data_IF_450446388899
#
_entry.id   IF_450446388899
#
_cell.length_a   1.000
_cell.length_b   1.000
_cell.length_c   1.000
_cell.angle_alpha   90.00
_cell.angle_beta   90.00
_cell.angle_gamma   90.00
#
_symmetry.space_group_name_H-M   'P 1'
#
loop_
_entity.id
_entity.type
_entity.pdbx_description
1 polymer ?
#
# COMPACT_ATOMS: atom_id res chain seq x y z
N UNK A 1 17.58 4.65 -18.16
CA UNK A 1 17.29 4.85 -17.12
C UNK A 1 17.61 4.27 -16.13
N UNK A 2 17.85 5.08 -15.15
CA UNK A 2 18.34 4.60 -13.66
C UNK A 2 17.27 3.05 -12.89
N UNK A 3 16.86 2.28 -12.25
CA UNK A 3 16.08 1.53 -12.24
C UNK A 3 15.28 2.00 -10.91
N UNK A 4 13.83 2.27 -11.43
CA UNK A 4 13.21 2.99 -10.28
C UNK A 4 12.54 2.59 -9.11
N UNK A 5 12.72 2.99 -8.04
CA UNK A 5 12.24 3.13 -6.44
C UNK A 5 10.93 3.48 -6.89
N UNK A 6 9.59 2.64 -6.15
CA UNK A 6 8.76 3.76 -5.24
C UNK A 6 8.54 5.30 -4.96
N UNK A 7 7.86 5.78 -5.72
CA UNK A 7 7.27 6.63 -5.62
C UNK A 7 6.76 7.44 -4.24
N UNK A 8 6.81 8.21 -3.96
CA UNK A 8 6.04 8.70 -2.54
C UNK A 8 3.98 8.25 -2.56
N UNK A 9 3.38 8.57 -3.63
CA UNK A 9 2.24 8.46 -3.56
C UNK A 9 1.85 6.98 -4.00
N UNK A 10 3.20 6.10 -4.53
CA UNK A 10 2.66 4.46 -4.35
C UNK A 10 3.06 3.89 -3.12
N UNK A 11 4.07 4.17 -2.67
CA UNK A 11 4.36 4.25 -0.82
C UNK A 11 3.55 4.19 -0.14
N UNK A 12 2.83 5.34 -0.29
CA UNK A 12 1.27 5.69 0.68
C UNK A 12 -0.11 5.38 0.53
N UNK A 13 -0.08 4.90 -0.72
CA UNK A 13 -0.97 3.41 -1.81
C UNK A 13 -0.84 1.99 -0.47
N UNK A 14 0.65 1.96 -0.86
CA UNK A 14 1.29 0.51 -0.66
C UNK A 14 0.66 -0.03 0.74
N UNK A 15 0.72 1.38 1.88
CA UNK A 15 0.68 1.02 3.13
C UNK A 15 -0.55 1.06 3.44
N UNK A 16 -1.48 1.93 2.62
CA UNK A 16 -2.87 2.18 2.66
C UNK A 16 -3.66 0.31 2.73
N UNK A 17 -3.24 0.08 1.43
CA UNK A 17 -3.67 -1.19 0.95
C UNK A 17 -3.09 -2.65 2.08
N UNK A 18 -1.81 -2.76 3.05
CA UNK A 18 -1.35 -3.39 3.81
C UNK A 18 -2.29 -2.78 5.19
N UNK A 19 -3.02 -1.81 5.15
CA UNK A 19 -3.81 -1.37 6.59
C UNK A 19 -5.09 -2.17 6.41
N UNK A 20 -5.44 -1.95 5.14
CA UNK A 20 -6.87 -2.67 4.54
C UNK A 20 -6.74 -4.16 4.58
N UNK A 21 -5.58 -4.53 4.35
CA UNK A 21 -5.93 -6.15 4.23
C UNK A 21 -5.96 -6.55 5.89
N UNK A 22 -5.30 -6.23 6.85
CA UNK A 22 -5.61 -6.23 8.34
C UNK A 22 -6.67 -6.16 9.05
N UNK A 23 -7.19 -4.68 8.37
CA UNK A 23 -8.89 -5.07 8.86
C UNK A 23 -9.67 -5.67 8.11
N UNK A 24 -9.38 -6.49 7.16
CA UNK A 24 -10.14 -6.94 6.57
C UNK A 24 -10.04 -8.70 6.93
N UNK A 25 -9.00 -8.70 7.76
CA UNK A 25 -8.46 -9.77 8.06
C UNK A 25 -9.66 -9.64 10.00
N UNK A 26 -9.99 -8.80 9.96
CA UNK A 26 -11.01 -8.57 11.53
C UNK A 26 -12.04 -9.24 11.73
N UNK A 27 -12.69 -10.01 12.67
CA UNK A 27 -13.83 -10.99 12.74
C UNK A 27 -15.06 -10.29 12.07
N UNK A 28 -15.17 -8.74 12.46
CA UNK A 28 -16.12 -7.73 11.64
C UNK A 28 -16.36 -7.82 10.50
N UNK A 29 -15.29 -7.97 9.32
CA UNK A 29 -15.38 -7.46 7.87
C UNK A 29 -15.42 -8.69 7.92
N UNK A 30 -14.29 -10.04 8.07
CA UNK A 30 -14.56 -11.50 7.49
C UNK A 30 -15.56 -11.99 7.68
N UNK A 31 -16.67 -11.75 8.72
CA UNK A 31 -17.42 -12.64 9.24
C UNK A 31 -18.68 -11.85 9.60
N UNK A 32 -18.72 -10.77 9.80
CA UNK A 32 -19.94 -9.58 10.23
C UNK A 32 -20.34 -8.76 8.66
N UNK A 33 -19.52 -8.85 7.36
CA UNK A 33 -20.38 -8.12 6.60
C UNK A 33 -20.13 -7.27 6.15
N UNK A 34 -19.57 -6.30 7.04
CA UNK A 34 -18.72 -4.90 7.05
C UNK A 34 -18.09 -5.01 5.71
N UNK A 35 -18.27 -3.61 4.91
CA UNK A 35 -17.14 -3.69 3.94
C UNK A 35 -15.83 -3.08 4.58
N UNK A 36 -14.41 -3.15 4.35
CA UNK A 36 -13.66 -2.68 4.61
C UNK A 36 -13.03 -1.09 4.16
N UNK A 37 -13.84 -0.87 3.46
CA UNK A 37 -13.55 0.88 3.14
C UNK A 37 -14.21 1.49 4.21
N UNK A 38 -15.30 1.00 4.33
CA UNK A 38 -16.53 1.87 5.53
C UNK A 38 -15.56 1.62 6.45
N UNK A 39 -15.55 0.35 7.26
CA UNK A 39 -14.30 0.44 8.18
C UNK A 39 -13.05 1.67 8.45
N UNK A 40 -12.45 1.13 7.23
CA UNK A 40 -11.55 2.14 7.10
C UNK A 40 -11.73 3.75 7.16
N UNK A 41 -12.76 4.31 6.91
CA UNK A 41 -13.21 5.67 6.85
C UNK A 41 -13.80 5.80 7.87
N UNK A 42 -14.37 4.70 9.19
CA UNK A 42 -15.11 5.39 10.30
C UNK A 42 -13.45 5.25 11.45
N UNK A 43 -12.42 4.72 11.26
CA UNK A 43 -11.34 4.53 11.88
C UNK A 43 -10.98 6.29 12.13
N UNK A 44 -11.43 7.22 11.16
CA UNK A 44 -10.53 8.61 11.14
C UNK A 44 -9.60 8.78 11.01
N UNK A 45 -9.14 9.92 10.95
CA UNK A 45 -8.00 10.30 11.12
C UNK A 45 -6.64 9.47 12.12
N UNK A 46 -7.33 10.03 12.80
CA UNK A 46 -6.15 9.23 14.15
C UNK A 46 -6.26 7.81 14.38
N UNK A 47 -7.59 6.86 14.08
CA UNK A 47 -7.23 5.53 13.86
C UNK A 47 -6.24 4.85 12.97
N UNK A 48 -6.16 5.64 11.67
CA UNK A 48 -5.84 5.15 10.31
C UNK A 48 -4.43 5.61 10.44
N UNK A 49 -3.69 6.65 11.34
CA UNK A 49 -2.74 6.77 11.54
C UNK A 49 -2.29 6.11 12.41
N UNK A 50 -2.73 4.97 13.98
CA UNK A 50 -2.07 4.27 14.46
C UNK A 50 -1.99 3.20 13.91
N UNK A 51 -3.03 2.98 13.26
CA UNK A 51 -2.85 1.64 12.35
C UNK A 51 -2.00 1.24 11.51
N UNK A 52 -1.58 2.70 10.49
CA UNK A 52 -0.44 2.72 9.77
C UNK A 52 1.22 2.86 10.23
N UNK A 53 1.35 3.90 11.33
CA UNK A 53 2.71 4.03 12.33
C UNK A 53 2.47 2.18 12.64
N UNK A 54 1.41 1.42 13.19
CA UNK A 54 2.35 0.10 13.66
C UNK A 54 2.46 -0.66 12.56
N UNK A 55 2.21 -0.60 11.61
CA UNK A 55 2.57 -1.17 10.14
C UNK A 55 3.77 -1.06 9.65
N UNK A 56 4.22 0.50 9.73
CA UNK A 56 5.39 1.26 9.40
C UNK A 56 6.45 -0.17 8.79
N UNK A 57 7.22 -0.05 10.67
CA UNK A 57 8.12 -0.97 11.38
C UNK A 57 8.10 -2.42 10.20
N UNK A 58 7.31 -2.83 9.66
CA UNK A 58 7.43 -4.06 9.30
C UNK A 58 7.11 -4.33 7.42
N UNK A 59 6.63 -3.17 7.18
CA UNK A 59 6.16 -3.25 5.85
C UNK A 59 7.28 -1.91 4.98
N UNK A 60 7.73 -1.16 5.55
CA UNK A 60 8.49 -0.08 4.78
C UNK A 60 9.67 -0.59 4.63
N UNK A 61 10.57 -1.12 5.77
CA UNK A 61 11.72 -1.43 5.31
C UNK A 61 12.32 -2.45 3.92
N UNK A 62 11.09 -3.86 4.22
CA UNK A 62 10.77 -4.57 3.07
C UNK A 62 10.51 -3.96 1.96
N UNK A 63 9.64 -2.78 1.30
CA UNK A 63 9.50 -2.16 0.16
C UNK A 63 10.97 -1.26 -0.06
N UNK A 64 11.36 -0.92 0.58
CA UNK A 64 13.10 -0.02 0.71
C UNK A 64 13.84 -1.36 -0.01
N UNK A 65 14.04 -2.29 1.05
CA UNK A 65 14.83 -3.80 0.40
C UNK A 65 14.74 -4.21 -1.12
N UNK A 66 13.79 -4.17 -1.78
CA UNK A 66 13.37 -4.87 -2.86
C UNK A 66 13.93 -3.54 -3.89
N UNK A 67 14.24 -4.76 -5.38
CA UNK A 67 15.32 -3.99 -5.92
C UNK A 67 14.50 -3.25 -6.91
N UNK A 68 15.49 -2.44 -7.13
CA UNK A 68 15.08 -1.07 -8.26
C UNK A 68 14.47 -1.66 -9.45
N UNK A 69 12.98 -1.56 -10.05
CA UNK A 69 12.71 -1.80 -11.37
C UNK A 69 12.30 -0.70 -11.83
N UNK A 70 12.24 -1.75 -13.39
CA UNK A 70 12.00 -0.36 -14.48
C UNK A 70 10.51 -0.33 -14.23
N UNK A 71 9.38 0.71 -14.68
CA UNK A 71 8.16 0.51 -14.61
C UNK A 71 7.73 1.67 -15.69
N UNK A 72 7.26 1.08 -16.44
CA UNK A 72 6.35 1.77 -18.08
C UNK A 72 5.28 2.77 -17.03
N UNK A 73 5.20 4.00 -17.60
CA UNK A 73 3.50 4.26 -17.36
C UNK A 73 2.40 3.74 -17.87
N UNK A 74 1.65 4.02 -16.68
CA UNK A 74 0.33 2.87 -16.96
C UNK A 74 0.53 1.73 -16.67
N UNK A 75 1.70 1.22 -15.95
CA UNK A 75 1.94 -0.11 -15.67
C UNK A 75 2.33 -0.49 -14.15
N UNK A 76 1.97 -1.30 -13.48
CA UNK A 76 2.87 -1.64 -12.31
C UNK A 76 3.88 -1.87 -12.06
N UNK A 77 4.54 -1.26 -10.88
CA UNK A 77 5.82 -2.57 -10.84
C UNK A 77 5.25 -4.03 -9.94
N UNK A 78 6.24 -5.29 -10.71
CA UNK A 78 6.30 -6.40 -10.41
C UNK A 78 7.63 -7.13 -9.68
N UNK A 79 6.89 -7.80 -8.88
CA UNK A 79 8.28 -8.46 -7.97
C UNK A 79 8.07 -9.77 -8.19
N UNK A 80 8.92 -10.65 -8.08
CA UNK A 80 8.85 -11.89 -7.86
C UNK A 80 8.59 -12.45 -6.47
N UNK A 81 8.14 -13.81 -6.18
CA UNK A 81 7.82 -14.16 -4.95
C UNK A 81 9.31 -14.59 -4.24
N UNK A 82 9.73 -14.77 -5.05
CA UNK A 82 11.60 -15.36 -4.52
C UNK A 82 12.26 -13.49 -4.12
N UNK A 83 11.85 -12.29 -4.67
CA UNK A 83 12.16 -11.39 -3.81
C UNK A 83 11.64 -10.52 -3.08
N UNK A 84 10.16 -10.96 -3.36
CA UNK A 84 9.66 -10.71 -1.55
C UNK A 84 10.02 -11.25 -0.33
N UNK A 85 10.37 -12.66 -0.88
CA UNK A 85 10.20 -13.52 0.38
C UNK A 85 12.12 -13.41 0.65
N UNK A 86 13.29 -12.83 0.07
CA UNK A 86 14.41 -12.52 0.23
C UNK A 86 14.17 -11.13 0.87
N UNK A 87 13.60 -10.40 0.40
CA UNK A 87 13.55 -9.22 1.44
C UNK A 87 12.74 -8.71 2.83
N UNK A 88 12.00 -9.86 3.10
CA UNK A 88 11.19 -10.06 4.03
C UNK A 88 12.13 -10.85 4.91
N UNK A 89 12.99 -12.11 4.70
CA UNK A 89 13.67 -12.84 5.79
C UNK A 89 15.19 -11.82 5.69
N UNK A 90 15.54 -10.88 5.57
CA UNK A 90 16.54 -9.94 5.20
C UNK A 90 15.93 -9.05 6.75
N UNK A 91 14.62 -8.87 7.04
CA UNK A 91 14.46 -7.83 7.99
C UNK A 91 13.94 -8.47 9.34
N UNK A 92 14.05 -9.75 9.58
CA UNK A 92 14.16 -10.88 10.50
C UNK A 92 14.74 -10.99 11.13
N UNK A 93 15.81 -10.76 11.14
CA UNK A 93 16.99 -10.57 12.80
C UNK A 93 16.52 -10.75 13.93
N UNK A 94 16.76 -11.19 14.66
CA UNK A 94 16.49 -11.41 16.51
C UNK A 94 15.19 -12.69 16.29
N UNK A 95 14.63 -12.53 15.41
CA UNK A 95 12.96 -13.19 15.39
C UNK A 95 13.98 -15.19 15.99
N UNK A 96 13.06 -15.23 17.17
CA UNK A 96 13.33 -16.62 17.69
C UNK A 96 12.72 -18.09 16.52
N UNK A 97 13.86 -19.03 16.35
CA UNK A 97 13.36 -19.95 15.52
C UNK A 97 12.23 -20.28 14.88
N UNK A 98 11.59 -20.74 16.17
CA UNK A 98 10.17 -21.10 16.26
C UNK A 98 9.09 -20.57 15.50
N UNK A 99 9.48 -18.72 15.64
CA UNK A 99 8.37 -18.18 15.45
C UNK A 99 8.43 -17.35 14.01
N UNK A 100 9.22 -17.94 13.94
CA UNK A 100 10.17 -16.94 12.16
C UNK A 100 9.49 -17.23 11.30
N UNK A 101 8.74 -19.05 11.12
CA UNK A 101 8.24 -18.95 10.35
C UNK A 101 7.07 -18.85 9.63
N UNK A 102 5.83 -18.40 10.92
CA UNK A 102 4.90 -17.93 11.39
C UNK A 102 4.99 -16.09 10.80
N UNK A 103 5.67 -15.86 11.53
CA UNK A 103 5.89 -13.93 11.39
C UNK A 103 6.62 -14.19 9.74
N UNK A 104 7.46 -14.94 9.16
CA UNK A 104 7.59 -14.86 7.53
C UNK A 104 6.13 -14.48 6.49
N UNK A 105 5.40 -15.65 6.44
CA UNK A 105 4.38 -15.62 6.05
C UNK A 105 3.37 -14.72 6.50
N UNK A 106 3.13 -14.48 7.64
CA UNK A 106 2.09 -13.08 7.68
C UNK A 106 2.49 -11.80 7.13
N UNK A 107 4.04 -11.79 7.18
CA UNK A 107 5.02 -10.21 6.68
C UNK A 107 4.79 -10.67 5.03
N UNK A 108 5.08 -11.50 4.85
CA UNK A 108 5.04 -11.79 2.84
C UNK A 108 3.46 -11.48 2.63
N UNK A 109 2.40 -11.87 3.45
CA UNK A 109 0.84 -11.50 3.08
C UNK A 109 0.51 -10.07 2.62
N UNK A 110 1.17 -10.26 4.23
CA UNK A 110 1.36 -7.85 4.09
C UNK A 110 1.76 -7.19 3.23
N UNK A 111 3.01 -7.57 2.70
CA UNK A 111 3.73 -7.28 1.71
C UNK A 111 3.18 -7.40 0.15
N UNK A 112 2.72 -8.51 0.11
CA UNK A 112 2.25 -8.67 -1.06
C UNK A 112 0.50 -7.64 -1.19
N UNK A 113 -0.41 -7.73 0.17
CA UNK A 113 -1.18 -6.74 -0.07
C UNK A 113 -1.20 -5.33 -0.27
N UNK A 114 0.31 -4.59 0.09
CA UNK A 114 1.24 -3.68 -0.16
C UNK A 114 0.79 -3.40 -1.62
N UNK A 115 1.63 -4.19 -2.15
CA UNK A 115 2.19 -4.23 -3.63
C UNK A 115 0.67 -3.83 -4.39
N UNK A 116 -0.32 -4.70 -4.49
CA UNK A 116 -1.68 -5.16 -4.70
C UNK A 116 -2.30 -3.98 -5.43
N UNK A 117 -1.86 -3.22 -4.01
CA UNK A 117 -2.84 -1.81 -3.50
C UNK A 117 -1.96 -0.89 -4.32
N UNK A 118 -0.41 -0.87 -5.07
CA UNK A 118 0.38 -0.01 -5.79
C UNK A 118 -0.46 0.14 -6.81
N UNK A 119 -0.78 1.90 -7.35
CA UNK A 119 -1.39 2.33 -8.52
C UNK A 119 -0.72 1.88 -9.86
N UNK A 120 -0.82 2.15 -10.90
CA UNK A 120 0.27 1.67 -12.35
C UNK A 120 0.67 3.77 -11.80
N UNK A 121 1.57 3.45 -12.28
CA UNK A 121 2.29 4.32 -12.59
C UNK A 121 2.42 5.66 -13.57
N UNK A 122 2.40 6.46 -12.89
CA UNK A 122 1.74 7.89 -13.38
C UNK A 122 3.17 8.25 -14.37
N UNK A 123 2.67 8.91 -15.53
CA UNK A 123 4.09 9.40 -16.17
C UNK A 123 4.62 10.88 -15.80
N UNK A 124 6.02 10.72 -15.17
CA UNK A 124 6.10 12.04 -14.90
C UNK A 124 6.33 13.57 -16.23
N UNK A 125 6.49 12.90 -17.14
CA UNK A 125 6.05 13.83 -18.15
C UNK A 125 4.98 14.05 -19.07
N UNK A 126 4.25 13.30 -18.54
CA UNK A 126 2.54 13.24 -18.58
C UNK A 126 1.94 14.43 -18.47
N UNK A 127 1.51 15.31 -18.80
CA UNK A 127 0.58 16.51 -18.74
C UNK A 127 -0.60 16.08 -18.10
N UNK A 128 -0.76 16.03 -16.38
CA UNK A 128 -2.09 15.34 -15.91
C UNK A 128 -3.22 16.38 -16.58
N UNK A 129 -4.13 15.45 -17.46
CA UNK A 129 -5.01 16.23 -18.41
C UNK A 129 -5.90 15.94 -17.83
N UNK A 130 -7.69 17.14 -17.88
CA UNK A 130 -8.75 16.96 -17.29
C UNK A 130 -9.31 15.60 -17.00
N UNK A 131 -8.87 14.96 -18.07
CA UNK A 131 -9.78 13.15 -18.28
C UNK A 131 -8.65 12.40 -16.89
N UNK A 132 -7.77 13.31 -16.80
CA UNK A 132 -7.33 12.30 -15.68
C UNK A 132 -7.49 12.70 -14.18
N UNK A 133 -8.15 13.88 -13.97
CA UNK A 133 -8.74 14.20 -12.76
C UNK A 133 -10.02 14.18 -12.93
N UNK A 134 -10.69 13.70 -12.84
CA UNK A 134 -11.99 12.95 -12.96
C UNK A 134 -12.71 14.59 -12.03
N UNK A 135 -13.78 15.02 -13.28
CA UNK A 135 -14.31 16.37 -12.79
C UNK A 135 -14.68 16.87 -11.58
N UNK A 136 -14.38 17.89 -11.35
CA UNK A 136 -14.45 18.39 -9.77
C UNK A 136 -15.39 19.31 -10.41
N UNK A 137 -16.83 18.90 -10.29
CA UNK A 137 -18.21 19.45 -10.47
C UNK A 137 -18.20 20.56 -9.34
N UNK A 138 -17.46 21.91 -9.65
CA UNK A 138 -17.50 23.23 -8.94
C UNK A 138 -19.14 23.54 -8.97
N UNK A 139 -19.87 23.58 -7.50
CA UNK A 139 -21.47 24.02 -7.73
C UNK A 139 -21.46 25.35 -8.38
N UNK A 140 -22.31 25.85 -8.92
CA UNK A 140 -22.71 27.04 -9.76
C UNK A 140 -22.87 28.01 -8.59
N UNK A 141 -22.89 28.13 -7.21
CA UNK A 141 -23.38 28.91 -6.53
C UNK A 141 -22.61 29.94 -5.93
N UNK A 142 -21.69 30.73 -6.56
CA UNK A 142 -21.22 31.97 -6.33
C UNK A 142 -21.87 33.49 -7.04
N UNK A 143 -22.94 32.53 -7.81
CA UNK A 143 -23.96 33.73 -8.41
C UNK A 143 -24.03 35.34 -7.41
N UNK A 144 -23.56 35.39 -5.79
CA UNK A 144 -24.02 35.91 -5.13
C UNK A 144 -22.66 36.92 -4.29
N UNK A 145 -22.23 37.74 -4.67
CA UNK A 145 -21.70 39.12 -4.06
C UNK A 145 -22.13 40.35 -4.99
#
# INVERSE_FOLDING_TARGET
MGPVRFTENEMTRAMEGAAKSVLAGQREVRKGGRDVEDVWHDLGRFGRYQLLAGLADQVLPVLTALPDVEVEPGTRPTFTEEQVRAAVEEGLDGVGRLQRGLVLKARIALVEAALAAVPPRIDPDGLLTEDSIGEIEIPDDLSGL
#
